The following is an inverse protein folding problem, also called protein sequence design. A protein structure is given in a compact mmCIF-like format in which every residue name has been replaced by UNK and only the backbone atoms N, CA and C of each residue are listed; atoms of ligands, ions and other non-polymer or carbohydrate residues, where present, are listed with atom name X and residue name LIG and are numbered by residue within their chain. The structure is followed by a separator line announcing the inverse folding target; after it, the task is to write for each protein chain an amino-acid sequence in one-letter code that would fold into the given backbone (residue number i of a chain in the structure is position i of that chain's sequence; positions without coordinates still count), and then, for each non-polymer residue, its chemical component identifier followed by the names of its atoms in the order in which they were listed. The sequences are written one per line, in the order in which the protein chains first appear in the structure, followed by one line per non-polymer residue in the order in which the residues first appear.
data_IF_845756249447
#
_entry.id   IF_845756249447
#
_cell.length_a   1.000
_cell.length_b   1.000
_cell.length_c   1.000
_cell.angle_alpha   90.00
_cell.angle_beta   90.00
_cell.angle_gamma   90.00
#
_symmetry.space_group_name_H-M   'P 1'
#
loop_
_entity.id
_entity.type
_entity.pdbx_description
1 polymer ?
#
# COMPACT_ATOMS: atom_id res chain seq x y z
N UNK A 1 6.15 15.89 -9.83
CA UNK A 1 5.41 15.12 -10.27
C UNK A 1 5.02 14.75 -8.90
N UNK A 2 3.83 14.40 -8.22
CA UNK A 2 3.15 14.00 -7.23
C UNK A 2 3.53 12.53 -7.21
N UNK A 3 4.96 12.27 -6.57
CA UNK A 3 4.26 10.38 -6.41
C UNK A 3 3.72 10.15 -5.43
N UNK A 4 2.66 9.00 -6.20
CA UNK A 4 1.45 8.55 -5.60
C UNK A 4 1.89 7.92 -3.88
N UNK A 5 1.29 8.74 -3.38
CA UNK A 5 0.80 8.49 -1.97
C UNK A 5 -0.30 7.92 -1.56
N UNK A 6 0.04 6.47 -1.65
CA UNK A 6 -1.72 5.47 -1.36
C UNK A 6 -1.60 5.95 -0.19
N UNK A 7 -3.09 5.43 0.37
CA UNK A 7 -3.27 5.03 1.79
C UNK A 7 -3.10 3.60 1.94
N UNK A 8 -2.41 3.61 3.29
CA UNK A 8 -1.91 2.07 3.82
C UNK A 8 -2.61 1.94 5.29
N UNK A 9 -3.11 0.97 5.45
CA UNK A 9 -3.61 0.18 6.94
C UNK A 9 -2.89 -0.37 7.97
N UNK A 10 -2.94 -0.54 8.79
CA UNK A 10 -2.17 -1.33 9.71
C UNK A 10 -3.17 -2.63 10.13
N UNK A 11 -2.64 -3.96 9.89
CA UNK A 11 -3.24 -4.99 10.23
C UNK A 11 -2.22 -6.32 10.11
N UNK A 12 -2.35 -7.33 11.49
CA UNK A 12 -1.09 -7.67 12.49
C UNK A 12 -0.37 -7.40 12.36
N UNK A 13 0.05 -6.12 12.70
CA UNK A 13 1.22 -4.85 13.01
C UNK A 13 2.50 -5.13 11.59
N UNK A 14 1.25 -5.34 11.07
CA UNK A 14 2.01 -4.73 8.49
C UNK A 14 1.20 -3.90 8.64
N UNK A 15 2.12 -2.70 8.44
CA UNK A 15 1.12 -1.91 6.96
C UNK A 15 1.59 -2.24 5.48
N UNK A 16 -0.12 -2.28 5.71
CA UNK A 16 -0.61 -2.56 4.33
C UNK A 16 -1.27 -1.45 3.28
N UNK A 17 -0.70 -1.26 1.67
CA UNK A 17 -1.02 -0.71 0.73
C UNK A 17 -2.73 -0.72 -0.11
N UNK A 18 -3.49 -0.36 0.25
CA UNK A 18 -4.80 -0.04 0.19
C UNK A 18 -4.84 0.28 -1.52
N UNK A 19 -5.79 -0.02 -2.78
CA UNK A 19 -6.15 0.56 -4.05
C UNK A 19 -7.05 1.82 -3.73
N UNK A 20 -7.90 1.56 -3.16
CA UNK A 20 -8.75 2.56 -3.22
C UNK A 20 -9.41 3.30 -2.02
N UNK A 21 -9.28 2.83 -0.88
CA UNK A 21 -9.58 3.68 0.74
C UNK A 21 -9.24 3.41 1.57
N UNK A 22 -9.69 3.87 2.73
CA UNK A 22 -9.22 3.06 4.15
C UNK A 22 -10.24 1.80 4.89
N UNK A 23 -11.44 1.99 3.79
CA UNK A 23 -12.70 1.27 4.03
C UNK A 23 -12.30 -0.27 2.85
N UNK A 24 -11.19 -0.31 1.78
CA UNK A 24 -10.20 -1.69 1.39
C UNK A 24 -10.64 -2.90 2.81
N UNK A 25 -11.12 -4.12 2.02
CA UNK A 25 -11.46 -5.26 2.20
C UNK A 25 -10.05 -6.42 2.44
N UNK A 26 -9.37 -5.54 1.31
CA UNK A 26 -7.58 -6.14 0.65
C UNK A 26 -6.68 -5.27 0.50
N UNK A 27 -5.38 -5.69 0.66
CA UNK A 27 -4.75 -5.40 0.51
C UNK A 27 -4.17 -5.26 -0.76
N UNK A 28 -3.85 -4.41 -1.51
CA UNK A 28 -3.14 -4.32 -2.97
C UNK A 28 -2.00 -5.96 -3.01
N UNK A 29 -1.35 -6.58 -1.78
CA UNK A 29 -0.96 -7.66 -1.91
C UNK A 29 -1.83 -8.81 -1.73
N UNK A 30 -3.21 -8.72 -2.21
CA UNK A 30 -4.33 -9.60 -1.80
C UNK A 30 -4.93 -9.75 -0.83
N UNK A 31 -3.53 -10.23 0.07
CA UNK A 31 -4.12 -9.67 1.86
C UNK A 31 -5.35 -9.18 2.19
N UNK A 32 -6.55 -10.11 2.82
CA UNK A 32 -7.90 -9.65 3.40
C UNK A 32 -7.29 -9.17 4.59
N UNK A 33 -7.89 -7.58 5.00
CA UNK A 33 -7.85 -7.13 6.11
C UNK A 33 -8.57 -7.24 7.36
N UNK A 34 -8.67 -7.92 7.90
CA UNK A 34 -9.52 -8.54 8.68
C UNK A 34 -9.66 -7.37 10.36
N UNK A 35 -8.41 -6.90 10.81
CA UNK A 35 -8.47 -6.18 11.70
C UNK A 35 -7.49 -4.41 10.95
N UNK A 36 -8.22 -3.81 11.27
CA UNK A 36 -7.60 -2.63 10.44
C UNK A 36 -7.87 -1.72 11.59
N UNK A 37 -6.17 -1.59 12.25
CA UNK A 37 -6.56 -1.01 13.39
C UNK A 37 -5.81 0.68 13.16
N UNK A 38 -4.78 0.54 12.53
CA UNK A 38 -4.08 2.06 11.77
C UNK A 38 -4.84 2.51 10.71
N UNK A 39 -5.20 4.08 10.19
CA UNK A 39 -4.59 4.30 8.72
C UNK A 39 -3.60 5.17 8.52
N UNK A 40 -2.84 5.66 7.55
CA UNK A 40 -1.69 6.58 7.37
C UNK A 40 -1.22 6.69 5.68
N UNK A 41 -0.72 7.91 5.36
CA UNK A 41 -0.01 7.71 4.26
C UNK A 41 1.20 7.13 4.53
N UNK A 42 1.80 6.45 2.93
CA UNK A 42 2.75 5.89 2.80
C UNK A 42 4.19 6.63 2.68
N UNK A 43 4.07 8.14 2.41
CA UNK A 43 5.29 8.55 2.76
C UNK A 43 5.64 8.84 4.34
N UNK A 44 4.35 8.70 5.08
CA UNK A 44 4.43 9.26 6.19
C UNK A 44 4.84 7.70 7.54
N UNK A 45 4.54 6.51 6.59
CA UNK A 45 4.64 4.91 7.71
C UNK A 45 6.21 4.84 7.31
N UNK A 46 6.69 5.34 5.85
CA UNK A 46 7.73 4.54 5.37
C UNK A 46 8.08 3.10 4.79
N UNK A 47 8.18 3.30 3.79
CA UNK A 47 8.88 2.08 2.75
C UNK A 47 9.25 0.95 4.09
N UNK A 48 9.77 1.36 5.25
CA UNK A 48 10.59 -0.09 5.81
C UNK A 48 9.89 -0.94 6.64
N UNK A 49 7.97 0.00 6.57
CA UNK A 49 7.29 -0.53 7.71
C UNK A 49 6.32 -1.21 7.14
N UNK A 50 6.35 -1.19 5.53
CA UNK A 50 5.44 -2.09 4.60
C UNK A 50 5.57 -2.72 4.37
N UNK A 51 4.53 -4.21 3.84
CA UNK A 51 4.65 -5.40 3.51
C UNK A 51 5.18 -5.31 2.43
N UNK A 52 6.46 -5.85 2.22
CA UNK A 52 7.33 -6.22 0.95
C UNK A 52 6.62 -6.16 -0.27
N UNK A 53 5.72 -7.72 -0.39
CA UNK A 53 4.71 -7.79 -1.55
C UNK A 53 4.11 -6.52 -1.52
N UNK A 54 3.47 -5.75 -0.81
CA UNK A 54 2.75 -4.43 -1.12
C UNK A 54 3.46 -3.47 -1.93
N UNK A 55 4.81 -2.88 -1.57
CA UNK A 55 6.07 -2.34 -1.66
C UNK A 55 6.45 -2.76 -3.21
N UNK A 56 6.71 -3.90 -3.69
CA UNK A 56 6.63 -4.41 -4.73
C UNK A 56 5.88 -4.20 -5.64
N UNK A 57 4.51 -4.29 -5.72
CA UNK A 57 3.62 -3.86 -6.37
C UNK A 57 3.30 -2.70 -6.90
N UNK A 58 3.38 -2.01 -5.59
CA UNK A 58 3.34 -0.51 -5.75
C UNK A 58 4.33 0.18 -6.56
N UNK A 59 5.59 -0.44 -6.69
CA UNK A 59 6.60 0.09 -7.69
C UNK A 59 6.62 -0.38 -8.88
N UNK A 60 5.93 -1.57 -9.36
CA UNK A 60 5.96 -1.92 -10.66
C UNK A 60 4.55 -1.23 -11.53
N UNK A 61 3.86 -0.84 -10.57
CA UNK A 61 2.50 -0.33 -10.96
C UNK A 61 3.03 1.38 -11.09
N UNK A 62 3.83 2.05 -10.58
CA UNK A 62 4.47 3.15 -10.87
C UNK A 62 5.32 3.50 -11.57
N UNK A 63 5.96 2.87 -12.63
CA UNK A 63 7.13 2.30 -13.15
C UNK A 63 6.27 2.40 -14.44
N UNK A 64 6.19 3.45 -15.26
CA UNK A 64 5.74 3.48 -16.55
C UNK A 64 5.77 2.69 -16.95
N UNK A 65 5.12 2.45 -18.13
CA UNK A 65 4.62 1.11 -19.31
C UNK A 65 6.11 1.94 -19.90
N UNK A 66 6.56 0.70 -20.31
CA UNK A 66 7.65 0.98 -21.55
C UNK A 66 7.22 1.73 -22.49
N UNK A 67 7.41 2.72 -22.80
CA UNK A 67 7.09 4.00 -23.99
C UNK A 67 8.15 2.94 -25.47
N UNK A 68 7.06 2.54 -26.07
CA UNK A 68 7.21 1.94 -27.14
C UNK A 68 7.59 3.12 -28.21
#
# INVERSE_FOLDING_TARGET
MNEPNPVVLLSDNVWHIVEHSRRSEYALCGKRLAQRQAHSRLNTVGHDHICRKCWQLHATTNEAPPVD
#
